data_IF_252249904085
#
_entry.id   IF_252249904085
#
_cell.length_a   1.000
_cell.length_b   1.000
_cell.length_c   1.000
_cell.angle_alpha   90.00
_cell.angle_beta   90.00
_cell.angle_gamma   90.00
#
_symmetry.space_group_name_H-M   'P 1'
#
loop_
_entity.id
_entity.type
_entity.pdbx_description
1 polymer ?
#
# COMPACT_ATOMS: atom_id res chain seq x y z
N UNK A 1 -8.68 59.82 -7.96
CA UNK A 1 -9.11 58.80 -8.69
C UNK A 1 -8.55 57.44 -8.66
N UNK A 2 -7.61 57.64 -8.10
CA UNK A 2 -6.10 56.46 -8.46
C UNK A 2 -6.35 55.39 -6.83
N UNK A 3 -7.06 55.90 -5.61
CA UNK A 3 -7.45 54.86 -4.85
C UNK A 3 -8.61 53.89 -5.03
N UNK A 4 -9.68 54.08 -5.89
CA UNK A 4 -10.76 53.24 -6.12
C UNK A 4 -10.20 51.96 -6.81
N UNK A 5 -9.32 52.32 -8.04
CA UNK A 5 -8.46 51.57 -8.94
C UNK A 5 -7.45 50.83 -8.15
N UNK A 6 -7.14 51.11 -7.61
CA UNK A 6 -5.87 49.95 -6.57
C UNK A 6 -7.23 49.07 -5.82
N UNK A 7 -8.07 49.59 -5.31
CA UNK A 7 -9.09 48.88 -4.42
C UNK A 7 -9.61 47.86 -4.94
N UNK A 8 -9.97 47.84 -5.73
CA UNK A 8 -10.67 47.29 -6.82
C UNK A 8 -9.85 46.16 -7.35
N UNK A 9 -8.29 46.24 -8.12
CA UNK A 9 -7.15 45.55 -8.46
C UNK A 9 -7.26 44.43 -6.74
N UNK A 10 -6.99 44.94 -5.74
CA UNK A 10 -6.11 44.08 -4.50
C UNK A 10 -7.56 43.22 -4.01
N UNK A 11 -8.51 43.88 -5.00
CA UNK A 11 -9.95 42.79 -3.79
C UNK A 11 -10.34 41.48 -5.17
N UNK A 12 -10.03 42.04 -6.54
CA UNK A 12 -10.23 40.90 -7.61
C UNK A 12 -8.67 40.06 -7.45
N UNK A 13 -7.71 40.25 -7.02
CA UNK A 13 -6.44 39.49 -6.98
C UNK A 13 -6.82 38.53 -5.36
N UNK A 14 -7.34 39.23 -4.75
CA UNK A 14 -7.65 38.21 -3.18
C UNK A 14 -9.04 37.19 -3.52
N UNK A 15 -9.60 37.44 -4.62
CA UNK A 15 -10.47 36.50 -4.87
C UNK A 15 -10.55 35.61 -5.82
N UNK A 16 -9.45 35.95 -7.01
CA UNK A 16 -8.63 34.79 -7.32
C UNK A 16 -8.19 33.43 -6.78
N UNK A 17 -7.55 33.79 -5.40
CA UNK A 17 -6.86 33.12 -4.72
C UNK A 17 -7.73 32.35 -4.05
N UNK A 18 -9.19 32.81 -3.31
CA UNK A 18 -9.70 31.42 -2.73
C UNK A 18 -10.52 30.76 -3.39
N UNK A 19 -10.47 30.84 -4.92
CA UNK A 19 -10.74 29.78 -5.42
C UNK A 19 -10.37 28.00 -5.54
N UNK A 20 -8.83 28.49 -4.87
CA UNK A 20 -7.94 27.25 -5.11
C UNK A 20 -7.80 26.72 -3.94
N UNK A 21 -8.49 27.05 -2.86
CA UNK A 21 -8.48 26.11 -1.55
C UNK A 21 -9.91 25.22 -2.00
N UNK A 22 -10.69 25.13 -2.54
CA UNK A 22 -11.82 24.02 -2.57
C UNK A 22 -11.58 23.21 -3.72
N UNK A 23 -10.54 23.55 -4.78
CA UNK A 23 -10.29 22.30 -5.79
C UNK A 23 -9.67 21.41 -5.75
N UNK A 24 -8.93 20.91 -4.57
CA UNK A 24 -8.38 20.02 -3.94
C UNK A 24 -9.24 18.92 -3.70
N UNK A 25 -9.58 19.40 -2.30
CA UNK A 25 -11.15 18.75 -1.90
C UNK A 25 -11.63 17.52 -3.15
N UNK A 26 -11.83 18.12 -3.85
CA UNK A 26 -12.57 17.32 -4.92
C UNK A 26 -11.84 16.22 -5.81
N UNK A 27 -10.39 16.61 -5.91
CA UNK A 27 -9.70 15.65 -6.43
C UNK A 27 -8.96 14.39 -5.29
N UNK A 28 -8.94 15.16 -3.85
CA UNK A 28 -8.85 13.97 -3.15
C UNK A 28 -10.08 13.10 -2.84
N UNK A 29 -11.34 13.82 -3.02
CA UNK A 29 -12.63 12.72 -2.80
C UNK A 29 -12.51 11.89 -3.70
N UNK A 30 -12.29 12.36 -4.73
CA UNK A 30 -12.55 11.78 -6.56
C UNK A 30 -11.66 10.11 -6.32
N UNK A 31 -9.80 10.37 -5.90
CA UNK A 31 -9.36 9.85 -5.43
C UNK A 31 -9.47 8.51 -3.96
N UNK A 32 -10.23 9.10 -3.42
CA UNK A 32 -10.53 8.38 -2.06
C UNK A 32 -11.69 7.30 -2.13
N UNK A 33 -12.72 7.41 -3.50
CA UNK A 33 -13.63 6.34 -4.05
C UNK A 33 -13.17 5.82 -4.70
N UNK A 34 -12.31 5.54 -4.97
CA UNK A 34 -11.55 4.65 -6.69
C UNK A 34 -13.04 4.37 -7.58
N UNK A 35 -13.47 5.62 -8.23
CA UNK A 35 -14.30 5.65 -8.86
C UNK A 35 -13.76 5.19 -10.08
N UNK A 36 -13.10 4.54 -11.02
CA UNK A 36 -13.38 4.58 -12.33
C UNK A 36 -14.38 4.75 -12.94
N UNK A 37 -14.33 5.83 -13.87
CA UNK A 37 -15.40 6.49 -14.72
C UNK A 37 -15.43 5.28 -15.91
N UNK A 38 -16.82 4.42 -16.31
CA UNK A 38 -16.89 3.01 -16.52
C UNK A 38 -17.10 3.13 -17.92
N UNK A 39 -15.94 2.95 -18.24
CA UNK A 39 -15.05 1.94 -19.60
C UNK A 39 -14.71 0.82 -19.48
N UNK A 40 -14.29 0.65 -18.32
CA UNK A 40 -13.50 -0.39 -17.76
C UNK A 40 -13.99 -1.93 -17.19
N UNK A 41 -13.19 -2.87 -16.89
CA UNK A 41 -13.98 -3.88 -16.56
C UNK A 41 -14.63 -3.80 -14.92
N UNK A 42 -16.04 -4.55 -15.05
CA UNK A 42 -16.89 -4.59 -13.78
C UNK A 42 -16.35 -5.74 -13.27
N UNK A 43 -16.28 -6.04 -12.08
CA UNK A 43 -15.86 -7.28 -11.40
C UNK A 43 -17.32 -7.54 -10.64
N UNK A 44 -17.94 -8.76 -10.36
CA UNK A 44 -19.01 -9.14 -9.73
C UNK A 44 -18.29 -9.64 -8.76
N UNK A 45 -17.99 -9.77 -7.28
CA UNK A 45 -17.72 -10.59 -6.23
C UNK A 45 -18.68 -11.86 -6.15
N UNK A 46 -18.11 -12.87 -6.57
CA UNK A 46 -19.40 -14.40 -5.98
C UNK A 46 -19.15 -14.52 -4.68
N UNK A 47 -18.14 -14.60 -4.06
CA UNK A 47 -17.44 -15.23 -2.53
C UNK A 47 -16.25 -14.04 -2.29
N UNK A 48 -16.63 -14.00 -0.83
CA UNK A 48 -15.49 -12.98 -0.21
C UNK A 48 -15.30 -13.37 1.16
N UNK A 49 -13.69 -14.38 1.45
CA UNK A 49 -13.20 -14.94 2.88
C UNK A 49 -12.82 -13.93 3.77
N UNK A 50 -12.80 -12.56 3.41
CA UNK A 50 -12.30 -12.05 4.16
C UNK A 50 -10.96 -11.71 4.22
N UNK A 51 -10.43 -10.77 4.54
CA UNK A 51 -8.82 -10.09 4.92
C UNK A 51 -8.39 -9.18 6.05
N UNK A 52 -7.43 -9.40 6.20
CA UNK A 52 -6.74 -8.02 6.49
C UNK A 52 -6.43 -7.13 5.85
N UNK A 53 -6.24 -5.89 6.47
CA UNK A 53 -6.07 -4.48 5.56
C UNK A 53 -4.76 -4.94 4.52
N UNK A 54 -4.87 -3.90 3.14
CA UNK A 54 -3.60 -3.93 2.31
C UNK A 54 -2.67 -3.56 3.11
N UNK A 55 -1.39 -4.04 2.70
CA UNK A 55 -0.10 -4.10 3.13
C UNK A 55 0.82 -3.55 2.04
N UNK A 56 2.01 -2.93 2.07
CA UNK A 56 2.48 -1.98 1.95
C UNK A 56 4.47 -2.87 1.86
N UNK A 57 5.01 -3.86 0.78
CA UNK A 57 6.33 -3.98 0.92
C UNK A 57 7.44 -2.75 0.27
N UNK A 58 6.71 -2.10 -0.04
CA UNK A 58 7.64 -0.88 -0.28
C UNK A 58 8.54 -1.11 -1.57
N UNK A 59 9.94 -0.87 -1.66
CA UNK A 59 10.80 -0.88 -2.78
C UNK A 59 11.33 -2.38 -1.97
N UNK A 60 10.94 -3.45 -2.02
CA UNK A 60 11.88 -4.54 -1.10
C UNK A 60 11.11 -5.90 -1.68
N UNK A 61 12.00 -7.06 -2.43
CA UNK A 61 11.53 -8.32 -3.07
C UNK A 61 10.92 -8.95 -2.27
N UNK A 62 10.03 -8.49 -1.04
CA UNK A 62 9.67 -9.59 0.53
C UNK A 62 7.96 -9.52 0.15
N UNK A 63 7.36 -10.01 -1.03
CA UNK A 63 6.19 -10.26 -1.48
C UNK A 63 5.82 -11.35 -0.98
N UNK A 64 6.80 -12.61 -1.02
CA UNK A 64 6.47 -14.20 -0.57
C UNK A 64 6.29 -14.22 1.02
N UNK A 65 6.80 -12.85 2.14
CA UNK A 65 6.70 -12.78 3.38
C UNK A 65 6.00 -12.06 3.42
N UNK A 66 5.38 -11.46 2.77
CA UNK A 66 3.80 -10.80 2.96
C UNK A 66 2.90 -11.16 2.42
N UNK A 67 2.50 -11.69 1.58
CA UNK A 67 1.76 -12.56 1.12
C UNK A 67 1.43 -13.80 2.12
N UNK A 68 2.24 -14.53 2.12
CA UNK A 68 2.44 -15.71 3.28
C UNK A 68 1.96 -15.05 4.40
N UNK A 69 2.15 -14.21 5.23
CA UNK A 69 1.65 -13.95 6.76
C UNK A 69 0.31 -12.91 6.56
N UNK A 70 -0.15 -12.51 4.81
CA UNK A 70 -1.44 -12.01 5.27
C UNK A 70 -2.21 -13.25 4.71
N UNK A 71 -2.16 -14.37 4.40
CA UNK A 71 -2.34 -15.57 4.03
C UNK A 71 -2.43 -16.34 5.69
N UNK A 72 -1.70 -16.19 6.69
CA UNK A 72 -2.44 -16.76 8.20
C UNK A 72 -3.20 -16.33 8.98
N UNK A 73 -2.88 -14.60 8.15
CA UNK A 73 -3.73 -13.79 9.27
C UNK A 73 -5.52 -14.01 8.66
N UNK A 74 -5.86 -14.48 7.32
CA UNK A 74 -7.12 -14.59 6.52
C UNK A 74 -7.34 -16.38 7.20
N UNK A 75 -6.66 -16.80 7.39
CA UNK A 75 -6.84 -18.58 8.22
C UNK A 75 -6.80 -18.22 9.57
N UNK A 76 -6.62 -17.14 10.40
CA UNK A 76 -6.90 -16.80 11.67
C UNK A 76 -8.37 -16.26 11.54
N UNK A 77 -8.52 -15.72 10.48
CA UNK A 77 -10.39 -15.04 10.25
C UNK A 77 -11.35 -16.47 10.13
N UNK A 78 -10.76 -16.75 9.14
CA UNK A 78 -11.41 -18.43 8.97
C UNK A 78 -11.79 -19.27 10.20
N UNK A 79 -10.96 -19.30 10.93
CA UNK A 79 -10.71 -20.01 11.95
C UNK A 79 -11.71 -19.34 13.47
N UNK A 80 -12.45 -17.86 12.86
CA UNK A 80 -13.11 -17.51 14.10
C UNK A 80 -12.11 -16.60 14.83
N UNK A 81 -10.98 -16.81 14.80
CA UNK A 81 -9.95 -15.90 15.88
C UNK A 81 -9.88 -14.31 15.10
N UNK A 82 -9.79 -13.91 16.44
CA UNK A 82 -9.09 -12.35 16.39
C UNK A 82 -7.53 -12.28 15.07
N UNK A 83 -7.56 -11.81 13.82
CA UNK A 83 -6.42 -12.13 13.35
C UNK A 83 -4.72 -10.95 14.02
N UNK A 84 -4.46 -11.23 14.30
CA UNK A 84 -2.91 -10.88 14.76
C UNK A 84 -1.97 -10.09 13.21
N UNK A 85 -2.12 -8.90 13.66
CA UNK A 85 -0.76 -8.35 13.04
C UNK A 85 0.02 -8.79 12.73
N UNK A 86 0.47 -9.79 11.90
CA UNK A 86 1.52 -10.23 11.85
C UNK A 86 2.84 -9.34 11.65
N UNK A 87 4.24 -9.52 11.82
CA UNK A 87 5.83 -8.39 11.42
C UNK A 87 6.25 -9.20 10.48
N UNK A 88 5.61 -8.93 8.39
CA UNK A 88 6.25 -9.51 7.42
C UNK A 88 7.97 -9.32 8.01
N UNK A 89 8.20 -8.21 8.23
CA UNK A 89 10.07 -8.11 8.35
C UNK A 89 10.31 -8.50 9.32
N UNK A 90 9.90 -8.99 10.64
CA UNK A 90 10.74 -10.52 11.40
C UNK A 90 10.88 -11.67 10.10
N UNK A 91 10.09 -11.89 9.51
CA UNK A 91 9.85 -13.26 8.82
C UNK A 91 10.72 -13.08 7.95
N UNK A 92 11.14 -12.16 7.17
CA UNK A 92 12.09 -12.13 6.24
C UNK A 92 13.33 -11.99 6.60
N UNK A 93 13.29 -11.14 7.84
CA UNK A 93 14.87 -11.12 8.21
C UNK A 93 15.58 -12.28 8.98
N UNK A 94 14.28 -13.20 9.21
CA UNK A 94 15.37 -14.72 9.73
C UNK A 94 15.61 -15.23 8.50
N UNK A 95 14.82 -15.42 7.76
CA UNK A 95 14.81 -16.14 6.53
C UNK A 95 15.91 -15.44 5.28
N UNK A 96 16.35 -14.22 5.74
CA UNK A 96 17.70 -13.65 5.50
C UNK A 96 19.33 -14.22 5.84
N UNK A 97 19.14 -14.61 7.24
CA UNK A 97 20.22 -15.30 8.23
C UNK A 97 20.48 -16.54 7.91
N UNK A 98 19.60 -17.14 7.47
CA UNK A 98 19.54 -18.75 6.59
C UNK A 98 19.73 -18.80 5.37
N UNK A 99 19.23 -18.18 4.62
CA UNK A 99 19.90 -17.78 3.17
C UNK A 99 21.44 -17.37 2.99
N UNK A 100 21.95 -16.43 4.49
CA UNK A 100 23.29 -15.96 4.67
C UNK A 100 24.25 -17.21 4.82
N UNK A 101 23.87 -18.24 6.01
CA UNK A 101 24.70 -19.25 6.04
C UNK A 101 24.55 -20.12 4.98
N UNK A 102 23.59 -20.48 4.09
CA UNK A 102 23.10 -21.06 3.05
C UNK A 102 24.23 -20.58 1.95
N UNK A 103 24.32 -19.78 1.27
CA UNK A 103 24.90 -18.92 0.51
C UNK A 103 27.05 -19.20 0.83
N UNK A 104 27.20 -19.11 1.80
CA UNK A 104 28.47 -19.45 3.01
C UNK A 104 29.16 -20.76 2.42
N UNK A 105 27.91 -21.73 2.72
CA UNK A 105 28.10 -22.99 3.11
C UNK A 105 28.43 -23.35 1.20
N UNK A 106 27.46 -23.03 0.28
CA UNK A 106 27.52 -23.25 -0.89
C UNK A 106 28.31 -22.72 -2.00
N UNK A 107 29.31 -22.08 -1.26
CA UNK A 107 30.63 -21.52 -1.45
C UNK A 107 30.08 -20.68 -2.96
N UNK A 108 28.93 -19.52 -2.37
CA UNK A 108 28.53 -18.66 -3.17
C UNK A 108 27.59 -19.04 -4.39
N UNK A 109 27.13 -20.49 -4.32
CA UNK A 109 26.45 -21.12 -5.57
C UNK A 109 25.31 -21.13 -5.49
N UNK A 110 24.50 -20.23 -4.29
CA UNK A 110 23.02 -20.45 -4.23
C UNK A 110 22.47 -19.04 -4.31
N UNK A 111 21.03 -18.63 -4.59
CA UNK A 111 20.82 -17.19 -4.66
C UNK A 111 21.17 -16.35 -3.24
N UNK A 112 21.41 -15.20 -3.67
CA UNK A 112 21.54 -13.96 -1.88
C UNK A 112 20.66 -13.16 -2.41
N UNK A 113 19.58 -12.99 -3.37
CA UNK A 113 18.51 -11.79 -3.27
C UNK A 113 17.55 -11.97 -2.37
N UNK A 114 16.90 -11.05 -2.47
CA UNK A 114 15.40 -10.84 -2.12
C UNK A 114 14.54 -11.46 -1.88
N UNK A 115 14.16 -12.50 -2.81
CA UNK A 115 13.44 -13.13 -2.84
C UNK A 115 13.25 -14.28 -1.98
N UNK A 116 11.66 -15.02 -2.30
CA UNK A 116 11.60 -15.95 -0.94
C UNK A 116 10.55 -16.49 -1.63
N UNK A 117 10.24 -18.08 -0.90
CA UNK A 117 8.70 -18.71 -0.76
C UNK A 117 8.09 -18.94 -0.04
N UNK A 118 6.94 -19.26 0.19
CA UNK A 118 6.00 -19.38 1.25
C UNK A 118 6.34 -20.89 2.38
N UNK A 119 7.26 -21.12 2.15
CA UNK A 119 7.47 -22.04 2.95
C UNK A 119 8.79 -21.84 3.67
N UNK A 120 9.90 -20.43 3.20
CA UNK A 120 10.57 -19.60 3.85
C UNK A 120 9.63 -19.06 5.36
N UNK A 121 8.47 -18.64 5.12
CA UNK A 121 7.40 -18.25 6.30
C UNK A 121 6.82 -19.04 6.98
N UNK A 122 6.93 -19.61 6.92
CA UNK A 122 6.02 -21.22 8.51
C UNK A 122 6.77 -22.00 8.39
#
# INVERSE_FOLDING_TARGET
>A
MYRKKILIAVIGMLSTSATFLFAQDELVKKTSENKSDSVGFQFTQIINLERTAIENQGSAGTCWSYATNSFLESEMIKAGKQPLHLAKIFTARNSYFEKAQNYIRMGGSVNYGDGGEPHDAV
#
